data_IF_217427430548
#
_entry.id   IF_217427430548
#
_cell.length_a   1.000
_cell.length_b   1.000
_cell.length_c   1.000
_cell.angle_alpha   90.00
_cell.angle_beta   90.00
_cell.angle_gamma   90.00
#
_symmetry.space_group_name_H-M   'P 1'
#
loop_
_entity.id
_entity.type
_entity.pdbx_description
1 polymer ?
#
# COMPACT_ATOMS: atom_id res chain seq x y z
N UNK A 1 -6.14 -22.27 9.46
CA UNK A 1 -5.18 -20.66 10.24
C UNK A 1 -5.71 -19.75 9.19
N UNK A 2 -4.92 -20.49 7.52
CA UNK A 2 -5.27 -19.19 6.28
C UNK A 2 -6.46 -18.82 6.29
N UNK A 3 -6.80 -18.11 5.70
CA UNK A 3 -8.19 -17.32 5.39
C UNK A 3 -7.93 -17.29 3.67
N UNK A 4 -9.11 -17.78 3.30
CA UNK A 4 -9.03 -17.79 1.39
C UNK A 4 -9.31 -16.02 0.74
N UNK A 5 -9.28 -15.82 -0.27
CA UNK A 5 -9.14 -14.38 -0.39
C UNK A 5 -10.34 -13.78 -0.45
N UNK A 6 -11.43 -14.82 -0.85
CA UNK A 6 -13.06 -14.55 -0.51
C UNK A 6 -13.95 -13.67 0.49
N UNK A 7 -13.18 -14.60 1.80
CA UNK A 7 -13.52 -14.38 3.28
C UNK A 7 -12.22 -12.85 3.83
N UNK A 8 -11.22 -12.75 3.03
CA UNK A 8 -10.64 -11.17 3.48
C UNK A 8 -10.93 -10.41 3.67
N UNK A 9 -11.13 -9.83 5.08
CA UNK A 9 -11.22 -8.56 5.48
C UNK A 9 -9.92 -7.81 5.82
N UNK A 10 -10.52 -6.36 5.71
CA UNK A 10 -8.94 -5.59 6.33
C UNK A 10 -8.82 -5.42 7.60
N UNK A 11 -9.62 -6.10 9.00
CA UNK A 11 -9.08 -6.40 9.98
C UNK A 11 -8.51 -7.41 10.28
N UNK A 12 -8.86 -8.42 9.27
CA UNK A 12 -8.03 -9.88 9.18
C UNK A 12 -6.69 -9.75 8.78
N UNK A 13 -6.37 -9.21 7.36
CA UNK A 13 -5.71 -9.56 6.12
C UNK A 13 -5.15 -8.15 5.62
N UNK A 14 -5.59 -7.07 6.51
CA UNK A 14 -4.82 -5.99 6.20
C UNK A 14 -5.55 -4.98 5.02
N UNK A 15 -4.98 -4.24 4.19
CA UNK A 15 -5.73 -2.84 3.06
C UNK A 15 -6.04 -3.64 1.91
N UNK A 16 -4.67 -4.28 1.81
CA UNK A 16 -4.84 -4.47 0.27
C UNK A 16 -5.30 -5.99 -0.08
N UNK A 17 -5.32 -6.72 0.98
CA UNK A 17 -5.54 -8.53 0.80
C UNK A 17 -7.40 -8.06 1.16
N UNK A 18 -7.82 -7.87 2.56
CA UNK A 18 -8.90 -6.86 2.73
C UNK A 18 -9.55 -6.61 1.36
N UNK A 19 -8.93 -5.56 0.70
CA UNK A 19 -9.68 -4.71 -0.54
C UNK A 19 -9.93 -5.66 -2.15
N UNK A 20 -8.72 -6.70 -1.72
CA UNK A 20 -9.11 -7.88 -3.12
C UNK A 20 -10.06 -9.10 -2.44
N UNK A 21 -10.23 -9.23 -1.15
CA UNK A 21 -11.36 -10.01 -0.79
C UNK A 21 -12.43 -9.18 -1.16
N UNK A 22 -13.23 -7.66 -1.07
CA UNK A 22 -13.85 -7.27 -1.78
C UNK A 22 -14.32 -7.44 -2.69
N UNK A 23 -13.38 -7.76 -3.90
CA UNK A 23 -13.48 -7.33 -5.13
C UNK A 23 -13.95 -8.79 -5.71
N UNK A 24 -13.01 -10.16 -5.20
CA UNK A 24 -13.84 -11.16 -5.50
C UNK A 24 -15.35 -11.27 -4.72
N UNK A 25 -15.80 -10.55 -3.91
CA UNK A 25 -17.17 -10.91 -3.36
C UNK A 25 -18.31 -10.14 -4.35
N UNK A 26 -17.74 -9.17 -5.32
CA UNK A 26 -18.37 -8.05 -5.64
C UNK A 26 -18.08 -8.90 -7.29
N UNK A 27 -17.79 -10.11 -7.75
CA UNK A 27 -17.83 -10.59 -8.71
C UNK A 27 -16.50 -10.53 -10.00
N UNK A 28 -15.69 -9.85 -9.66
CA UNK A 28 -14.59 -9.22 -9.76
C UNK A 28 -13.46 -10.74 -10.35
N UNK A 29 -12.98 -10.55 -11.80
CA UNK A 29 -11.81 -11.61 -12.05
C UNK A 29 -10.78 -11.05 -11.20
N UNK A 30 -10.48 -11.82 -9.87
CA UNK A 30 -9.22 -12.05 -9.22
C UNK A 30 -8.66 -12.89 -8.90
N UNK A 31 -7.25 -12.74 -9.33
CA UNK A 31 -6.69 -13.95 -8.74
C UNK A 31 -7.06 -14.93 -7.75
N UNK A 32 -7.26 -16.03 -7.45
CA UNK A 32 -7.34 -16.89 -6.66
C UNK A 32 -5.78 -17.05 -5.97
N UNK A 33 -6.40 -17.23 -4.39
CA UNK A 33 -5.38 -16.81 -3.38
C UNK A 33 -5.72 -16.74 -2.08
N UNK A 34 -4.68 -17.08 -1.00
CA UNK A 34 -4.89 -16.92 0.25
C UNK A 34 -3.98 -16.37 1.18
N UNK A 35 -4.55 -16.27 2.42
CA UNK A 35 -4.17 -15.00 3.35
C UNK A 35 -3.35 -15.59 4.43
N UNK A 36 -2.30 -15.07 4.71
CA UNK A 36 -1.66 -15.54 6.15
C UNK A 36 -1.80 -14.26 7.12
N UNK A 37 -3.16 -13.98 7.87
CA UNK A 37 -3.92 -13.45 8.61
C UNK A 37 -2.83 -12.66 9.50
N UNK A 38 -3.20 -11.25 10.25
CA UNK A 38 -2.61 -10.51 10.76
C UNK A 38 -2.23 -11.57 12.15
N UNK A 39 -3.43 -11.96 12.84
CA UNK A 39 -3.26 -12.72 13.67
C UNK A 39 -1.65 -13.75 14.25
N UNK A 40 -1.40 -14.47 13.08
CA UNK A 40 -0.28 -15.52 12.45
C UNK A 40 0.73 -14.37 13.15
N UNK A 41 0.86 -13.49 12.12
CA UNK A 41 1.98 -12.63 12.68
C UNK A 41 1.83 -11.62 14.25
N UNK A 42 1.06 -11.51 14.53
CA UNK A 42 0.89 -11.14 16.21
C UNK A 42 1.17 -12.28 16.98
N UNK A 43 1.22 -13.28 16.69
CA UNK A 43 1.42 -14.61 17.50
C UNK A 43 2.89 -14.80 17.24
N UNK A 44 3.17 -14.46 16.25
CA UNK A 44 5.15 -14.93 15.99
C UNK A 44 5.78 -13.74 16.52
N UNK A 45 5.54 -12.49 16.75
CA UNK A 45 5.89 -11.21 16.91
C UNK A 45 5.81 -11.13 18.63
N UNK A 46 5.24 -11.82 19.13
CA UNK A 46 4.85 -11.65 20.96
C UNK A 46 5.66 -12.76 21.21
N UNK A 47 6.26 -14.37 20.30
CA UNK A 47 6.94 -15.28 20.50
C UNK A 47 8.48 -14.44 20.70
N UNK A 48 8.74 -13.98 19.41
CA UNK A 48 10.05 -13.35 19.67
C UNK A 48 10.00 -12.32 20.62
N UNK A 49 9.13 -11.56 21.04
CA UNK A 49 9.71 -10.43 21.99
C UNK A 49 9.96 -9.10 20.77
N UNK A 50 9.15 -9.24 19.71
CA UNK A 50 9.43 -8.11 18.76
C UNK A 50 9.95 -6.80 19.42
N UNK A 51 9.10 -5.94 20.57
CA UNK A 51 8.42 -5.15 21.18
C UNK A 51 10.72 -4.94 21.82
N UNK A 52 10.91 -5.72 22.93
CA UNK A 52 12.14 -6.35 23.27
C UNK A 52 12.92 -6.24 22.61
N UNK A 53 13.39 -6.49 21.35
CA UNK A 53 14.07 -6.48 19.98
C UNK A 53 14.29 -5.27 19.07
N UNK A 54 13.83 -4.26 19.62
CA UNK A 54 13.96 -3.04 19.15
C UNK A 54 14.06 -2.28 20.00
N UNK A 55 13.44 -2.25 21.35
CA UNK A 55 13.67 -1.62 22.07
C UNK A 55 15.68 -1.93 22.78
N UNK A 56 16.11 -3.10 22.61
CA UNK A 56 17.58 -3.39 23.26
C UNK A 56 18.17 -3.74 21.73
N UNK A 57 17.89 -3.77 20.13
CA UNK A 57 18.77 -3.52 19.51
C UNK A 57 18.42 -2.78 17.91
N UNK A 58 17.51 -1.93 18.15
CA UNK A 58 16.43 -1.37 17.21
C UNK A 58 15.83 -2.26 16.27
N UNK A 59 15.15 -1.66 15.10
CA UNK A 59 14.45 -2.12 14.13
C UNK A 59 15.19 -3.30 13.36
N UNK A 60 16.41 -3.15 12.76
CA UNK A 60 17.25 -3.98 12.54
C UNK A 60 17.30 -5.49 13.10
N UNK A 61 17.22 -5.66 14.29
CA UNK A 61 17.23 -6.70 15.39
C UNK A 61 16.21 -7.46 15.31
N UNK A 62 14.81 -6.77 14.98
CA UNK A 62 13.75 -7.28 15.22
C UNK A 62 13.41 -7.75 13.29
N UNK A 63 13.67 -7.19 12.54
CA UNK A 63 13.85 -7.74 11.19
C UNK A 63 14.80 -9.10 11.03
N UNK A 64 15.70 -9.20 11.38
CA UNK A 64 16.51 -10.22 10.86
C UNK A 64 16.08 -11.78 12.04
N UNK A 65 15.29 -11.05 13.67
CA UNK A 65 14.92 -12.39 13.76
C UNK A 65 13.44 -12.73 13.17
N UNK A 66 12.46 -11.98 12.59
CA UNK A 66 11.82 -12.44 11.40
C UNK A 66 11.83 -12.88 10.40
N UNK A 67 13.14 -12.91 9.79
CA UNK A 67 14.03 -13.52 8.59
C UNK A 67 14.44 -14.82 8.84
N UNK A 68 14.46 -15.07 10.35
CA UNK A 68 15.04 -16.43 10.45
C UNK A 68 13.96 -17.01 11.68
N UNK A 69 12.60 -16.26 11.25
CA UNK A 69 11.82 -17.32 12.08
C UNK A 69 11.11 -18.34 11.93
N UNK A 70 11.37 -19.18 12.81
CA UNK A 70 10.18 -21.01 12.36
C UNK A 70 8.98 -20.43 12.11
N UNK A 71 8.39 -20.77 11.49
CA UNK A 71 7.10 -20.94 10.72
C UNK A 71 6.50 -22.25 11.84
N UNK A 72 5.17 -22.22 12.43
CA UNK A 72 4.56 -23.56 13.13
C UNK A 72 4.57 -24.95 11.91
N UNK A 73 4.51 -25.82 11.81
CA UNK A 73 4.57 -27.08 11.19
C UNK A 73 2.91 -27.27 10.39
N UNK A 74 1.92 -26.40 11.32
CA UNK A 74 0.77 -26.59 10.94
C UNK A 74 0.69 -25.57 9.86
N UNK A 75 0.79 -24.22 9.85
CA UNK A 75 1.13 -23.16 9.00
C UNK A 75 1.74 -23.67 7.72
N UNK A 76 2.96 -24.55 7.67
CA UNK A 76 3.63 -25.11 6.51
C UNK A 76 3.07 -26.29 5.47
N UNK A 77 2.13 -27.15 6.48
CA UNK A 77 1.20 -28.10 6.10
C UNK A 77 0.05 -27.54 5.36
N UNK A 78 -0.46 -26.24 6.01
CA UNK A 78 -1.64 -25.31 5.34
C UNK A 78 -1.42 -24.89 3.91
N UNK A 79 -0.54 -24.01 4.07
CA UNK A 79 0.60 -23.44 2.82
C UNK A 79 0.77 -24.26 1.61
N UNK A 80 1.13 -25.55 2.17
CA UNK A 80 1.48 -26.63 1.05
C UNK A 80 0.36 -26.89 0.66
N UNK A 81 -1.31 -27.24 1.14
CA UNK A 81 -2.35 -27.85 1.25
C UNK A 81 -3.12 -26.46 -0.09
N UNK A 82 -2.47 -25.02 0.26
CA UNK A 82 -3.23 -23.89 -0.27
C UNK A 82 -2.80 -23.86 -1.99
N UNK A 83 -1.33 -23.80 -2.20
CA UNK A 83 -0.53 -24.11 -2.94
C UNK A 83 -0.79 -24.93 -3.88
N UNK A 84 -1.21 -26.49 -3.66
CA UNK A 84 -1.97 -27.77 -4.45
C UNK A 84 -3.11 -27.45 -5.33
N UNK A 85 -4.15 -26.72 -4.38
CA UNK A 85 -5.55 -25.82 -5.02
C UNK A 85 -5.65 -24.89 -5.64
N UNK A 86 -3.87 -23.38 -5.29
CA UNK A 86 -4.03 -22.87 -6.47
C UNK A 86 -3.33 -23.29 -7.72
N UNK A 87 -2.76 -24.50 -7.78
CA UNK A 87 -2.39 -24.83 -8.85
C UNK A 87 -0.87 -25.32 -8.89
N UNK A 88 0.09 -25.83 -9.52
CA UNK A 88 1.27 -26.42 -10.21
C UNK A 88 2.16 -24.69 -10.57
N UNK A 89 1.03 -24.00 -11.33
CA UNK A 89 1.74 -22.27 -11.50
C UNK A 89 2.58 -21.59 -10.60
N UNK A 90 3.21 -20.57 -10.53
CA UNK A 90 3.54 -19.95 -9.72
C UNK A 90 3.03 -18.81 -9.24
N UNK A 91 3.55 -18.22 -7.60
CA UNK A 91 2.41 -17.81 -7.02
C UNK A 91 2.81 -16.02 -6.36
N UNK A 92 2.65 -15.26 -6.70
CA UNK A 92 2.65 -13.43 -6.05
C UNK A 92 2.52 -13.90 -4.40
N UNK A 93 3.35 -13.40 -3.69
CA UNK A 93 3.77 -13.42 -1.93
C UNK A 93 3.73 -11.76 -2.48
N UNK A 94 2.98 -11.04 -1.20
CA UNK A 94 2.65 -9.90 -1.19
C UNK A 94 2.51 -9.64 0.63
N UNK A 95 2.88 -8.36 0.78
CA UNK A 95 2.69 -8.25 2.39
C UNK A 95 1.47 -7.10 1.99
N UNK A 96 0.64 -7.16 3.22
CA UNK A 96 -0.64 -6.48 2.98
C UNK A 96 -0.92 -6.03 5.17
N UNK A 97 -0.15 -4.57 5.02
CA UNK A 97 -0.17 -4.08 6.20
C UNK A 97 -1.24 -3.51 6.58
N UNK A 98 -1.92 -2.96 7.66
CA UNK A 98 -2.66 -2.34 8.07
C UNK A 98 -2.35 -0.74 8.06
N UNK A 99 -3.15 -0.05 7.85
CA UNK A 99 -3.39 1.42 7.19
C UNK A 99 -2.87 2.17 5.92
N UNK A 100 -2.75 0.89 5.13
CA UNK A 100 -1.77 1.10 3.66
C UNK A 100 -2.68 1.25 2.53
N UNK A 101 -4.06 2.08 3.29
CA UNK A 101 -4.97 2.65 2.81
C UNK A 101 -5.67 3.94 3.37
N UNK A 102 -4.71 4.51 4.02
CA UNK A 102 -5.30 5.65 5.07
C UNK A 102 -5.86 6.72 3.75
N UNK A 103 -6.87 7.73 4.59
CA UNK A 103 -7.47 8.28 3.47
C UNK A 103 -6.35 9.77 3.27
N UNK A 104 -5.46 9.78 3.44
CA UNK A 104 -4.28 10.59 3.28
C UNK A 104 -3.52 10.47 2.29
N UNK A 105 -2.94 9.40 2.11
CA UNK A 105 -1.58 8.72 1.64
C UNK A 105 -2.15 7.00 1.24
N UNK A 106 -1.64 7.02 0.01
CA UNK A 106 -1.06 5.34 -0.40
C UNK A 106 0.39 5.10 -0.18
N UNK A 107 0.67 4.08 0.41
CA UNK A 107 1.91 3.46 0.79
C UNK A 107 2.37 2.78 -0.56
N UNK A 108 2.29 3.77 -1.64
CA UNK A 108 3.31 2.92 -2.87
C UNK A 108 4.61 2.79 -3.06
N UNK A 109 5.20 2.10 -3.17
CA UNK A 109 6.47 1.11 -2.90
C UNK A 109 7.41 1.07 -1.71
N UNK A 110 6.43 1.04 -1.16
CA UNK A 110 7.06 0.42 0.44
C UNK A 110 7.17 -0.84 0.54
N UNK A 111 5.96 -2.20 0.02
CA UNK A 111 5.25 -2.98 0.10
C UNK A 111 5.97 -4.37 -0.31
N UNK A 112 7.06 -5.45 0.14
CA UNK A 112 7.69 -6.26 -0.31
C UNK A 112 6.56 -7.32 -1.07
N UNK A 113 6.85 -6.97 -2.34
CA UNK A 113 6.38 -8.19 -3.42
C UNK A 113 7.33 -9.14 -3.67
N UNK A 114 7.03 -10.28 -3.37
CA UNK A 114 8.14 -11.80 -4.53
C UNK A 114 6.96 -12.12 -5.34
N UNK A 115 7.66 -11.83 -6.79
CA UNK A 115 7.17 -12.44 -7.99
C UNK A 115 7.28 -13.84 -7.80
N UNK A 116 6.82 -14.74 -8.86
CA UNK A 116 7.37 -16.08 -9.42
C UNK A 116 7.58 -17.17 -8.19
N UNK A 117 7.51 -16.91 -7.57
CA UNK A 117 7.38 -17.95 -6.31
C UNK A 117 6.75 -19.65 -6.43
N UNK A 118 7.78 -20.35 -6.23
CA UNK A 118 7.06 -21.69 -6.23
C UNK A 118 7.73 -22.44 -5.25
N UNK A 119 6.87 -23.16 -4.75
CA UNK A 119 6.77 -24.52 -3.87
C UNK A 119 6.48 -23.93 -2.44
N UNK A 120 6.24 -24.83 -1.02
CA UNK A 120 6.23 -24.35 0.08
C UNK A 120 7.16 -23.79 0.75
N UNK A 121 8.45 -24.61 0.55
CA UNK A 121 9.73 -23.60 1.47
C UNK A 121 9.47 -21.91 0.94
N UNK A 122 9.87 -22.06 -0.60
CA UNK A 122 10.29 -20.51 -0.97
C UNK A 122 8.88 -19.68 -0.45
N UNK A 123 7.46 -20.22 -0.15
CA UNK A 123 6.56 -19.40 0.14
C UNK A 123 6.72 -19.00 1.22
N UNK A 124 7.38 -20.19 2.02
CA UNK A 124 7.55 -19.43 3.62
C UNK A 124 8.67 -18.37 3.95
N UNK A 125 9.59 -18.84 3.23
CA UNK A 125 10.65 -17.69 2.97
C UNK A 125 10.32 -16.02 2.51
N UNK A 126 9.37 -16.28 1.79
CA UNK A 126 8.66 -15.13 0.86
C UNK A 126 7.85 -14.52 2.34
N UNK A 127 6.77 -15.18 2.99
CA UNK A 127 6.13 -15.04 4.53
C UNK A 127 7.25 -13.92 5.71
N UNK A 128 8.20 -15.28 5.86
CA UNK A 128 9.19 -14.62 6.46
C UNK A 128 9.68 -12.81 6.31
N UNK A 129 10.31 -12.82 4.83
CA UNK A 129 10.77 -11.87 4.21
C UNK A 129 9.66 -10.46 4.17
N UNK A 130 8.27 -10.77 3.67
CA UNK A 130 6.99 -9.83 4.15
C UNK A 130 6.69 -9.46 5.85
N UNK A 131 6.70 -10.36 6.89
CA UNK A 131 7.34 -9.62 8.19
C UNK A 131 8.07 -8.63 8.33
N UNK A 132 9.53 -9.39 7.45
CA UNK A 132 11.05 -8.65 8.23
C UNK A 132 10.54 -7.11 7.36
N UNK A 133 10.49 -7.23 6.36
CA UNK A 133 9.81 -5.83 5.55
C UNK A 133 9.70 -4.95 6.32
N UNK A 134 8.41 -5.11 7.14
CA UNK A 134 7.60 -4.07 7.79
C UNK A 134 8.72 -3.01 9.34
N UNK A 135 9.97 -4.00 9.22
CA UNK A 135 10.88 -3.62 10.14
C UNK A 135 12.61 -2.97 9.18
N UNK A 136 12.26 -2.56 8.26
CA UNK A 136 13.16 -2.26 6.51
C UNK A 136 13.19 -0.79 7.55
N UNK A 137 14.42 -0.05 7.16
CA UNK A 137 14.88 1.44 7.19
C UNK A 137 13.60 2.14 6.89
N UNK A 138 13.22 1.76 5.49
CA UNK A 138 12.26 2.39 4.64
C UNK A 138 10.83 2.35 4.80
N UNK A 139 10.42 1.35 5.43
CA UNK A 139 9.10 1.49 6.15
C UNK A 139 8.93 2.15 7.69
N UNK A 140 10.04 2.15 8.36
CA UNK A 140 10.50 2.66 9.82
C UNK A 140 10.47 4.07 9.16
N UNK A 141 10.97 4.97 8.52
CA UNK A 141 11.28 6.12 8.17
C UNK A 141 9.75 6.78 7.90
N UNK A 142 8.96 6.16 7.24
CA UNK A 142 7.73 6.37 6.65
C UNK A 142 7.01 6.27 7.71
N UNK A 143 6.95 5.41 8.87
CA UNK A 143 6.10 5.75 9.77
C UNK A 143 6.47 6.31 10.88
N UNK A 144 7.51 6.85 10.79
CA UNK A 144 8.12 8.36 11.73
C UNK A 144 7.23 9.29 11.10
N UNK A 145 7.50 9.69 9.83
CA UNK A 145 6.75 10.84 8.69
C UNK A 145 5.35 10.91 9.38
N UNK A 146 4.54 9.85 9.57
CA UNK A 146 3.46 9.90 10.19
C UNK A 146 3.21 9.98 12.03
N UNK A 147 4.08 9.51 12.07
CA UNK A 147 4.39 10.05 13.48
C UNK A 147 4.08 11.66 13.97
N UNK A 148 5.07 12.16 13.24
CA UNK A 148 5.35 13.60 13.56
C UNK A 148 4.37 14.60 12.88
N UNK A 149 3.70 13.72 11.84
CA UNK A 149 2.17 14.83 11.50
C UNK A 149 0.93 15.14 12.04
N UNK A 150 0.73 14.15 12.98
CA UNK A 150 0.48 13.91 13.88
C UNK A 150 -0.04 14.45 15.02
N UNK A 151 1.36 14.68 15.38
CA UNK A 151 1.86 15.48 16.95
C UNK A 151 2.08 17.04 16.24
N UNK A 152 1.89 17.84 15.14
CA UNK A 152 2.13 19.07 15.22
C UNK A 152 0.68 20.09 14.09
N UNK A 153 -0.19 19.82 14.41
CA UNK A 153 -1.22 20.93 13.55
C UNK A 153 -1.96 21.67 14.41
N UNK A 154 -1.63 23.08 14.02
CA UNK A 154 -2.32 24.41 14.66
C UNK A 154 -4.05 24.37 14.41
N UNK A 155 -4.81 24.15 15.70
CA UNK A 155 -6.12 24.07 15.96
C UNK A 155 -6.64 25.14 15.31
N UNK A 156 -5.96 26.03 14.66
CA UNK A 156 -6.56 27.29 14.59
C UNK A 156 -6.92 27.74 13.14
N UNK A 157 -7.60 27.41 12.34
CA UNK A 157 -7.92 27.37 10.94
C UNK A 157 -9.22 26.60 10.58
N UNK A 158 -9.90 26.37 11.61
CA UNK A 158 -11.31 26.19 11.03
C UNK A 158 -12.49 26.67 11.56
N UNK A 159 -12.54 27.62 12.04
CA UNK A 159 -13.46 28.86 12.02
C UNK A 159 -13.36 30.44 11.58
N UNK A 160 -12.77 31.04 10.38
CA UNK A 160 -12.66 31.61 9.62
C UNK A 160 -13.87 31.71 7.83
N UNK A 161 -14.68 30.88 7.47
CA UNK A 161 -15.04 31.02 6.31
C UNK A 161 -16.61 31.04 6.86
N UNK A 162 -17.05 32.46 7.75
CA UNK A 162 -18.28 32.93 7.63
C UNK A 162 -18.47 34.03 8.08
N UNK A 163 -18.26 35.05 7.49
CA UNK A 163 -19.00 36.11 7.37
C UNK A 163 -18.21 37.81 6.58
N UNK A 164 -19.31 37.70 5.13
CA UNK A 164 -19.25 38.68 4.60
C UNK A 164 -19.38 40.26 5.21
N UNK A 165 -18.32 41.06 5.45
CA UNK A 165 -18.75 42.31 5.88
C UNK A 165 -17.97 43.85 5.35
N UNK A 166 -19.10 44.23 4.83
CA UNK A 166 -18.15 45.59 4.26
C UNK A 166 -17.13 46.54 4.78
N UNK A 167 -16.33 47.12 4.14
CA UNK A 167 -15.92 48.61 3.98
C UNK A 167 -15.26 49.63 5.26
N UNK A 168 -14.13 49.41 5.53
CA UNK A 168 -13.78 51.07 5.69
C UNK A 168 -12.35 51.00 5.62
N UNK A 169 -11.55 52.16 4.82
CA UNK A 169 -10.52 52.96 4.97
C UNK A 169 -10.30 53.57 6.23
N UNK A 170 -9.18 53.84 7.24
CA UNK A 170 -8.70 55.35 7.88
C UNK A 170 -7.43 54.41 8.27
N UNK A 171 -6.49 55.44 8.08
CA UNK A 171 -5.28 55.41 8.47
C UNK A 171 -4.23 54.84 9.98
N UNK A 172 -3.08 54.44 9.64
CA UNK A 172 -2.25 54.35 11.04
C UNK A 172 -0.80 55.22 11.14
N UNK A 173 -0.52 56.11 11.95
CA UNK A 173 0.45 56.72 12.29
C UNK A 173 0.73 56.13 13.56
N UNK A 174 2.04 56.19 13.94
CA UNK A 174 1.97 56.35 14.95
C UNK A 174 2.80 55.11 16.11
N UNK A 175 3.96 54.60 15.96
CA UNK A 175 5.16 54.84 17.12
C UNK A 175 4.71 53.86 18.39
N UNK A 176 6.04 52.98 18.81
CA UNK A 176 6.37 53.29 20.00
C UNK A 176 5.64 52.71 21.19
N UNK A 177 6.08 51.58 22.42
CA UNK A 177 7.30 51.42 22.87
C UNK A 177 7.56 50.56 23.72
N UNK A 178 8.08 50.01 23.47
CA UNK A 178 9.05 49.31 25.04
C UNK A 178 7.98 48.82 26.35
N UNK A 179 8.67 47.66 26.93
CA UNK A 179 8.90 47.33 28.39
C UNK A 179 8.62 46.15 29.30
N UNK A 180 9.17 45.05 29.75
CA UNK A 180 9.10 44.98 30.81
C UNK A 180 9.01 43.02 31.09
N UNK A 181 9.72 42.38 31.37
CA UNK A 181 9.39 41.18 32.08
C UNK A 181 10.10 41.28 33.19
N UNK A 182 10.04 40.64 34.23
CA UNK A 182 10.37 40.48 35.60
C UNK A 182 10.22 39.01 35.84
N UNK A 183 11.26 38.00 36.08
CA UNK A 183 11.12 37.27 37.79
C UNK A 183 10.11 36.15 37.38
N UNK A 184 10.88 34.86 37.31
CA UNK A 184 11.09 34.15 38.17
C UNK A 184 9.95 33.96 39.47
N UNK A 185 9.24 32.37 39.31
CA UNK A 185 9.33 31.77 40.75
C UNK A 185 8.56 30.31 40.51
N UNK A 186 9.62 29.43 40.96
CA UNK A 186 9.33 27.99 40.53
C UNK A 186 8.04 27.41 42.05
N UNK A 187 6.73 26.88 41.04
CA UNK A 187 5.88 25.56 42.12
C UNK A 187 6.25 24.45 41.54
N UNK A 188 6.73 23.64 42.64
CA UNK A 188 6.73 22.32 42.36
C UNK A 188 4.84 21.73 42.72
N UNK A 189 4.39 21.05 41.06
CA UNK A 189 3.34 20.58 40.97
C UNK A 189 3.51 18.90 40.42
N UNK A 190 3.28 17.86 41.42
CA UNK A 190 3.40 16.49 41.01
C UNK A 190 1.61 16.87 39.82
N UNK A 191 1.87 16.64 38.47
CA UNK A 191 1.25 16.26 37.50
C UNK A 191 1.28 15.14 37.48
N UNK A 192 -0.13 14.25 37.85
CA UNK A 192 -0.10 12.92 37.37
C UNK A 192 0.19 12.43 36.10
N UNK A 193 0.38 11.18 35.86
CA UNK A 193 0.55 10.64 34.28
C UNK A 193 -0.83 10.89 33.95
N UNK A 194 -0.81 11.19 32.63
CA UNK A 194 -1.75 11.12 31.53
C UNK A 194 -2.55 9.85 31.21
N UNK A 195 -3.09 9.43 31.30
CA UNK A 195 -4.03 8.18 31.37
C UNK A 195 -4.16 8.62 29.88
N UNK A 196 -4.13 6.94 29.64
CA UNK A 196 -4.79 6.24 28.08
C UNK A 196 -4.82 7.70 26.69
N UNK A 197 -4.03 8.61 26.43
CA UNK A 197 -3.76 8.45 25.05
C UNK A 197 -3.86 7.02 24.41
N UNK A 198 -4.19 6.80 23.52
CA UNK A 198 -4.61 5.56 22.62
C UNK A 198 -2.93 4.84 22.08
N UNK A 199 -3.14 3.70 22.81
CA UNK A 199 -2.08 2.69 22.44
C UNK A 199 -2.50 2.38 20.73
N UNK A 200 -1.68 3.35 19.70
CA UNK A 200 -1.15 2.72 18.71
C UNK A 200 -0.75 1.16 17.78
N UNK A 201 -1.37 0.48 17.81
CA UNK A 201 -0.82 -1.13 17.70
C UNK A 201 0.60 -0.72 17.29
N UNK A 202 1.31 -2.09 17.62
CA UNK A 202 2.47 -2.47 16.87
C UNK A 202 2.32 -2.65 15.30
N UNK A 203 3.02 -2.07 14.78
CA UNK A 203 2.75 -2.18 13.25
C UNK A 203 2.58 -3.61 12.80
N UNK A 204 2.01 -4.27 11.92
CA UNK A 204 1.34 -5.51 11.82
C UNK A 204 0.95 -5.52 10.22
N UNK A 205 1.22 -7.05 9.72
CA UNK A 205 0.85 -6.96 8.61
C UNK A 205 0.50 -8.57 7.88
N UNK A 206 -0.20 -8.67 7.32
CA UNK A 206 -0.46 -9.77 6.78
C UNK A 206 0.33 -10.34 5.48
N UNK A 207 0.12 -11.62 5.08
CA UNK A 207 1.00 -11.94 3.87
C UNK A 207 -0.20 -12.61 2.73
N UNK A 208 -0.08 -12.39 1.68
CA UNK A 208 -1.52 -12.84 0.46
C UNK A 208 -0.11 -13.45 -0.44
N UNK A 209 -0.79 -14.77 -0.14
CA UNK A 209 0.00 -15.47 -1.37
C UNK A 209 -1.74 -15.58 -2.21
N UNK A 210 -0.95 -15.43 -3.77
CA UNK A 210 -1.64 -14.89 -4.39
C UNK A 210 -1.30 -15.62 -5.58
N UNK A 211 -2.38 -16.65 -6.77
CA UNK A 211 -1.58 -17.15 -8.09
C UNK A 211 -1.22 -16.00 -8.75
N UNK A 212 0.16 -16.06 -9.39
CA UNK A 212 0.94 -15.10 -10.47
C UNK A 212 0.09 -15.07 -11.29
N UNK A 213 -0.09 -14.03 -12.48
CA UNK A 213 -0.56 -13.71 -13.61
C UNK A 213 0.78 -13.02 -14.25
N UNK A 214 1.48 -13.93 -15.73
CA UNK A 214 2.13 -13.51 -16.67
C UNK A 214 1.72 -12.74 -17.53
N UNK A 215 1.03 -11.17 -16.84
CA UNK A 215 0.37 -10.30 -17.71
C UNK A 215 1.29 -10.20 -19.35
N UNK A 216 0.20 -10.16 -20.46
CA UNK A 216 1.20 -9.18 -21.51
C UNK A 216 1.44 -7.83 -21.63
N UNK A 217 -0.13 -7.15 -20.49
CA UNK A 217 -0.62 -6.03 -20.63
C UNK A 217 -0.76 -6.18 -19.09
N UNK A 218 0.00 -4.35 -18.49
CA UNK A 218 -0.82 -4.44 -17.40
C UNK A 218 -0.51 -3.13 -16.62
N UNK A 219 -1.51 -2.27 -15.95
CA UNK A 219 -1.28 -0.68 -15.89
C UNK A 219 -2.52 -0.73 -14.24
N UNK A 220 -2.62 0.71 -13.86
CA UNK A 220 -3.45 0.90 -12.98
C UNK A 220 -4.74 1.95 -13.89
N UNK A 221 -5.54 1.80 -12.85
CA UNK A 221 -7.07 2.66 -13.21
C UNK A 221 -7.25 3.37 -12.20
N UNK A 222 -7.99 4.67 -12.33
CA UNK A 222 -8.10 5.63 -11.60
C UNK A 222 -9.36 5.92 -12.01
N UNK A 223 -10.80 6.06 -11.09
CA UNK A 223 -11.90 6.69 -10.97
C UNK A 223 -12.20 7.94 -10.60
N UNK A 224 -12.97 8.78 -11.46
CA UNK A 224 -13.10 9.82 -10.53
C UNK A 224 -13.94 9.96 -9.66
N UNK A 225 -14.58 11.03 -8.99
CA UNK A 225 -14.88 11.24 -7.06
C UNK A 225 -16.15 11.18 -7.67
N UNK A 226 -16.43 11.89 -8.76
CA UNK A 226 -18.26 12.22 -9.12
C UNK A 226 -18.54 11.63 -10.21
N UNK A 227 -19.82 11.49 -9.99
CA UNK A 227 -20.53 10.70 -11.42
C UNK A 227 -20.43 11.18 -12.26
N UNK A 228 -20.02 10.48 -13.84
CA UNK A 228 -19.89 11.22 -14.77
C UNK A 228 -18.35 11.85 -14.84
N UNK A 229 -17.25 12.05 -14.31
CA UNK A 229 -16.07 12.41 -14.49
C UNK A 229 -15.08 10.74 -14.95
N UNK A 230 -14.37 11.42 -15.71
CA UNK A 230 -13.62 10.49 -16.63
C UNK A 230 -12.63 9.38 -16.10
N UNK A 231 -12.62 8.54 -16.14
CA UNK A 231 -11.78 7.11 -15.74
C UNK A 231 -10.66 7.37 -16.79
N UNK A 232 -9.60 7.23 -15.81
CA UNK A 232 -8.13 6.95 -16.58
C UNK A 232 -7.45 5.71 -16.33
N UNK A 233 -6.87 5.20 -17.45
CA UNK A 233 -6.61 3.87 -17.64
C UNK A 233 -4.80 3.98 -18.24
N UNK A 234 -4.33 3.97 -17.34
CA UNK A 234 -2.09 3.59 -17.72
C UNK A 234 -1.96 2.60 -17.96
N UNK A 235 -1.51 1.89 -19.19
CA UNK A 235 -1.21 0.99 -19.79
C UNK A 235 0.66 0.62 -19.76
N UNK A 236 0.91 -0.51 -19.80
CA UNK A 236 1.99 -0.82 -20.74
C UNK A 236 2.29 -2.27 -20.81
N UNK A 237 3.14 -2.75 -21.68
CA UNK A 237 3.61 -3.92 -22.03
C UNK A 237 4.13 -5.04 -20.92
N UNK A 238 3.52 -6.29 -20.56
CA UNK A 238 4.55 -6.89 -19.39
C UNK A 238 4.05 -7.05 -18.27
N UNK A 239 4.12 -7.30 -17.29
CA UNK A 239 4.13 -7.08 -15.74
C UNK A 239 4.07 -5.38 -15.33
N UNK A 240 3.33 -5.35 -14.16
CA UNK A 240 2.51 -3.86 -13.43
C UNK A 240 3.79 -3.44 -13.48
N UNK A 241 4.38 -3.86 -12.57
CA UNK A 241 6.00 -3.29 -11.87
C UNK A 241 6.34 -2.05 -12.95
N UNK A 242 6.63 -2.47 -14.31
CA UNK A 242 6.96 -1.13 -14.95
C UNK A 242 6.04 0.07 -15.05
N UNK A 243 4.92 -0.09 -14.52
CA UNK A 243 4.29 0.98 -14.41
C UNK A 243 4.28 1.76 -13.26
N UNK A 244 4.01 1.02 -11.96
CA UNK A 244 3.54 1.46 -10.89
C UNK A 244 5.70 1.97 -10.33
N UNK A 245 6.41 1.60 -10.80
CA UNK A 245 7.58 1.85 -10.20
C UNK A 245 8.23 2.89 -11.37
N UNK A 246 7.37 3.70 -12.42
CA UNK A 246 7.93 4.61 -13.05
C UNK A 246 8.83 4.78 -13.84
N UNK A 247 9.16 3.15 -14.53
CA UNK A 247 10.23 2.63 -15.36
C UNK A 247 9.90 3.04 -16.57
N UNK A 248 8.30 3.11 -16.92
CA UNK A 248 8.19 3.39 -18.53
C UNK A 248 6.75 4.41 -18.75
N UNK A 249 6.99 5.22 -19.71
CA UNK A 249 5.81 6.40 -19.94
C UNK A 249 4.98 5.42 -21.07
N UNK A 250 3.68 4.76 -20.11
CA UNK A 250 2.56 4.22 -20.46
C UNK A 250 1.60 4.43 -20.98
N UNK A 251 1.36 4.06 -21.79
CA UNK A 251 -0.33 4.07 -22.73
C UNK A 251 -1.29 4.86 -21.91
N UNK A 252 -1.22 6.36 -21.57
CA UNK A 252 -3.20 6.72 -21.60
C UNK A 252 -3.88 6.78 -22.01
N UNK A 253 -4.97 6.56 -21.36
CA UNK A 253 -6.23 6.44 -21.71
C UNK A 253 -7.45 7.09 -21.27
N UNK A 254 -8.52 7.95 -21.42
CA UNK A 254 -9.08 9.00 -21.05
C UNK A 254 -10.67 8.10 -21.92
N UNK A 255 -11.81 7.70 -20.93
CA UNK A 255 -12.57 7.26 -21.18
C UNK A 255 -13.60 8.59 -20.51
N UNK A 256 -14.66 9.13 -21.00
CA UNK A 256 -15.90 10.17 -20.68
C UNK A 256 -16.73 9.05 -19.85
N UNK A 257 -17.90 10.23 -20.26
CA UNK A 257 -19.26 9.31 -19.39
C UNK A 257 -19.94 9.07 -20.74
N UNK A 258 -19.61 9.58 -22.01
CA UNK A 258 -20.24 8.70 -22.93
C UNK A 258 -19.41 7.58 -23.47
N UNK A 259 -18.27 7.16 -22.76
CA UNK A 259 -17.40 5.92 -23.41
C UNK A 259 -16.86 6.53 -24.95
N UNK A 260 -16.52 7.60 -25.14
CA UNK A 260 -15.38 8.19 -25.99
C UNK A 260 -13.98 7.67 -25.44
N UNK A 261 -12.92 7.45 -26.02
CA UNK A 261 -11.94 7.13 -25.91
C UNK A 261 -11.14 8.10 -26.52
N UNK A 262 -10.34 8.92 -25.54
CA UNK A 262 -8.92 9.79 -25.99
C UNK A 262 -7.96 9.08 -25.49
N UNK A 263 -6.96 8.77 -26.37
CA UNK A 263 -5.03 8.24 -26.06
C UNK A 263 -4.30 8.36 -26.69
N UNK A 264 -3.62 8.90 -25.49
CA UNK A 264 -2.24 9.35 -25.82
C UNK A 264 -1.09 7.89 -25.77
N UNK A 265 -0.36 7.74 -26.51
CA UNK A 265 0.43 6.56 -27.11
C UNK A 265 1.64 6.74 -25.95
N UNK A 266 2.00 6.00 -25.18
CA UNK A 266 3.56 6.53 -24.59
C UNK A 266 4.84 5.59 -25.35
N UNK A 267 6.04 6.15 -24.98
CA UNK A 267 6.89 5.24 -25.70
C UNK A 267 7.14 3.85 -25.30
N UNK A 268 6.70 3.43 -24.33
CA UNK A 268 6.64 1.83 -23.68
C UNK A 268 7.92 0.92 -24.34
N UNK A 269 9.45 2.00 -24.24
CA UNK A 269 10.53 1.25 -24.68
C UNK A 269 11.14 -0.05 -23.97
N UNK A 270 10.99 -0.44 -22.75
CA UNK A 270 11.01 -1.77 -22.02
C UNK A 270 9.86 -2.25 -21.49
N UNK A 271 9.76 -3.56 -21.23
CA UNK A 271 8.88 -4.54 -20.51
C UNK A 271 9.58 -4.93 -19.74
N UNK A 272 8.50 -5.46 -18.70
CA UNK A 272 8.96 -6.65 -17.18
C UNK A 272 8.35 -8.06 -17.44
N UNK A 273 9.34 -8.91 -17.36
CA UNK A 273 8.47 -10.05 -17.40
C UNK A 273 8.59 -10.88 -16.74
N UNK A 274 8.45 -12.42 -16.49
CA UNK A 274 8.67 -12.99 -15.26
C UNK A 274 9.61 -13.92 -15.89
N UNK A 275 10.99 -14.31 -15.39
CA UNK A 275 12.14 -15.24 -15.28
C UNK A 275 12.58 -16.16 -14.40
N UNK A 276 11.83 -17.11 -14.19
CA UNK A 276 11.37 -18.00 -13.09
C UNK A 276 11.33 -17.03 -11.74
N UNK A 277 11.48 -16.82 -10.83
CA UNK A 277 11.40 -16.18 -9.61
C UNK A 277 11.55 -15.00 -9.76
N UNK A 278 12.41 -14.02 -11.01
CA UNK A 278 12.41 -12.90 -10.75
C UNK A 278 11.96 -12.27 -11.99
N UNK A 279 11.98 -11.27 -12.15
CA UNK A 279 11.43 -9.79 -13.06
C UNK A 279 13.07 -9.10 -13.74
N UNK A 280 12.65 -9.70 -15.18
CA UNK A 280 13.45 -9.25 -16.23
C UNK A 280 13.28 -8.60 -17.14
N UNK A 281 13.64 -6.90 -17.19
CA UNK A 281 13.22 -5.85 -18.24
C UNK A 281 14.33 -6.30 -19.43
N UNK A 282 13.21 -6.25 -20.55
CA UNK A 282 13.70 -6.45 -21.95
C UNK A 282 12.88 -5.38 -22.38
N UNK A 283 13.97 -4.94 -23.45
CA UNK A 283 13.12 -4.09 -24.96
C UNK A 283 12.23 -4.64 -25.55
N UNK A 284 10.76 -3.87 -25.44
CA UNK A 284 9.87 -4.18 -26.00
C UNK A 284 10.27 -4.55 -27.92
N UNK A 285 9.67 -5.71 -27.96
CA UNK A 285 9.56 -6.27 -29.57
C UNK A 285 9.31 -4.97 -29.95
N UNK A 286 10.22 -5.04 -31.46
CA UNK A 286 10.28 -3.96 -32.47
C UNK A 286 9.02 -3.97 -33.30
N UNK A 287 8.08 -2.60 -33.73
CA UNK A 287 7.02 -2.52 -34.00
C UNK A 287 6.01 -1.84 -32.37
N UNK A 288 6.42 -2.78 -31.67
CA UNK A 288 5.31 -2.56 -30.02
C UNK A 288 5.21 -1.51 -29.25
N UNK A 289 6.42 -0.59 -29.63
CA UNK A 289 6.83 0.25 -28.54
C UNK A 289 5.85 1.77 -29.06
N UNK A 290 5.90 1.92 -30.45
CA UNK A 290 5.10 3.01 -30.83
C UNK A 290 3.60 2.40 -30.64
N UNK A 291 3.11 0.99 -30.59
CA UNK A 291 1.69 0.76 -31.01
C UNK A 291 0.68 0.70 -29.87
N UNK A 292 -0.28 0.77 -29.76
CA UNK A 292 -1.23 1.01 -28.39
C UNK A 292 -0.72 -0.51 -28.25
N UNK A 293 -1.10 -0.55 -26.59
CA UNK A 293 -1.29 -1.61 -25.92
C UNK A 293 -2.79 -2.52 -25.26
N UNK A 294 -3.45 -1.41 -25.49
CA UNK A 294 -4.79 -1.46 -25.48
C UNK A 294 -5.56 -1.16 -26.46
N UNK A 295 -6.24 -1.49 -27.41
CA UNK A 295 -7.55 -1.20 -27.77
C UNK A 295 -8.78 -0.74 -27.09
N UNK A 296 -9.41 -0.03 -27.85
CA UNK A 296 -10.85 0.91 -27.66
C UNK A 296 -11.49 -0.24 -26.36
N UNK A 297 -11.89 -1.35 -26.89
CA UNK A 297 -12.95 -1.98 -26.77
C UNK A 297 -12.59 -2.77 -25.17
N UNK A 298 -11.14 -3.23 -24.79
CA UNK A 298 -10.64 -3.43 -23.52
C UNK A 298 -10.19 -2.34 -22.55
N UNK A 299 -10.08 -1.26 -23.13
CA UNK A 299 -10.07 0.07 -22.22
C UNK A 299 -11.56 0.48 -21.99
N UNK A 300 -12.55 0.54 -22.48
CA UNK A 300 -13.80 1.02 -22.47
C UNK A 300 -14.66 -0.73 -21.32
N UNK A 301 -14.03 -1.68 -21.37
CA UNK A 301 -13.88 -3.09 -20.28
C UNK A 301 -13.79 -2.48 -19.34
N UNK A 302 -12.75 -2.18 -19.13
CA UNK A 302 -11.62 -1.66 -17.66
C UNK A 302 -12.82 -0.78 -17.23
N UNK A 303 -12.87 0.29 -17.97
CA UNK A 303 -13.37 1.31 -17.05
C UNK A 303 -15.11 1.25 -16.72
N UNK A 304 -15.60 0.61 -17.61
CA UNK A 304 -16.59 0.15 -16.93
C UNK A 304 -16.69 -1.02 -16.03
N UNK A 305 -15.50 -2.07 -15.78
CA UNK A 305 -15.15 -2.89 -14.08
C UNK A 305 -15.15 -1.57 -13.28
N UNK A 306 -14.31 -0.17 -13.61
CA UNK A 306 -13.80 0.27 -12.52
C UNK A 306 -14.92 1.43 -12.03
N UNK A 307 -15.61 1.41 -12.61
CA UNK A 307 -17.59 2.49 -12.66
C UNK A 307 -17.85 1.56 -11.68
N UNK A 308 -18.05 0.22 -11.42
CA UNK A 308 -19.37 -0.52 -11.06
C UNK A 308 -17.91 -0.90 -9.41
N UNK A 309 -16.65 -0.51 -9.05
CA UNK A 309 -16.30 -0.31 -8.01
C UNK A 309 -16.49 0.73 -6.87
#
# INVERSE_FOLDING_TARGET
MLVPLEDATIDVAGGKAGTLGRLVRAGLPVPAGVVVPLAVYRAAAQRLDVPGLVRLGGPRAAQRALEAVDLPRMLVDELARALVRLGDGPVAVRSSATGEDGATRSGAGQHLSRLGVRGVDEVVDAVRACWASLWSPEAVAYRRLDDDQDVGGPRAARDAVSSGGSREDLGSGGSRATAGFPGSRHASGSVGAPDAAGSRDAPETAVLVQRHVDADVAGVLFTGRAPGDPVVVEASWGLGESVVGGHVTPDRHVVDAAGAVDTVVGAKVTRADRAGASVVRTAVPDGLAGARCLDDAAVRGLAGLGRDL
#
